data_IF_529617062172
#
_entry.id   IF_529617062172
#
_cell.length_a   1.000
_cell.length_b   1.000
_cell.length_c   1.000
_cell.angle_alpha   90.00
_cell.angle_beta   90.00
_cell.angle_gamma   90.00
#
_symmetry.space_group_name_H-M   'P 1'
#
loop_
_entity.id
_entity.type
_entity.pdbx_description
1 polymer ?
#
# COMPACT_ATOMS: atom_id res chain seq x y z
N UNK A 1 -25.14 19.18 8.06
CA UNK A 1 -24.97 18.12 8.66
C UNK A 1 -23.31 17.46 8.89
N UNK A 2 -22.79 17.72 10.21
CA UNK A 2 -21.85 17.29 10.04
C UNK A 2 -21.46 15.24 10.57
N UNK A 3 -21.05 15.12 9.81
CA UNK A 3 -20.78 13.63 9.85
C UNK A 3 -20.55 13.28 10.80
N UNK A 4 -20.93 12.05 11.71
CA UNK A 4 -20.35 11.82 13.14
C UNK A 4 -19.37 10.95 12.67
N UNK A 5 -18.81 10.65 11.20
CA UNK A 5 -17.84 9.68 11.15
C UNK A 5 -16.66 10.24 10.58
N UNK A 6 -16.64 11.18 10.03
CA UNK A 6 -15.51 12.10 9.45
C UNK A 6 -14.92 13.18 10.31
N UNK A 7 -13.88 13.63 10.87
CA UNK A 7 -13.32 14.84 11.45
C UNK A 7 -13.01 15.85 10.42
N UNK A 8 -13.30 17.01 11.04
CA UNK A 8 -13.01 18.20 9.44
C UNK A 8 -11.74 17.85 9.14
N UNK A 9 -10.54 17.61 9.60
CA UNK A 9 -9.36 17.47 9.08
C UNK A 9 -9.52 16.19 8.38
N UNK A 10 -9.95 15.47 8.18
CA UNK A 10 -9.87 14.13 6.82
C UNK A 10 -10.77 14.89 5.68
N UNK A 11 -12.00 15.83 5.91
CA UNK A 11 -12.85 16.28 5.27
C UNK A 11 -11.85 17.53 4.06
N UNK A 12 -10.97 18.36 4.60
CA UNK A 12 -10.31 19.19 4.08
C UNK A 12 -9.17 18.23 3.12
N UNK A 13 -8.58 16.90 3.63
CA UNK A 13 -7.60 16.36 3.30
C UNK A 13 -8.37 15.72 1.75
N UNK A 14 -9.62 15.03 1.71
CA UNK A 14 -10.68 14.98 0.44
C UNK A 14 -10.44 15.67 -0.57
N UNK A 15 -10.93 17.40 -0.04
CA UNK A 15 -10.99 18.36 -0.86
C UNK A 15 -9.27 18.95 -1.60
N UNK A 16 -8.34 18.08 -1.51
CA UNK A 16 -7.13 18.76 -1.86
C UNK A 16 -6.63 17.31 -2.82
N UNK A 17 -7.45 16.24 -2.78
CA UNK A 17 -7.00 14.98 -3.52
C UNK A 17 -8.03 14.90 -4.53
N UNK A 18 -7.27 14.37 -6.23
CA UNK A 18 -8.12 13.89 -7.17
C UNK A 18 -8.71 12.73 -7.08
N UNK A 19 -10.09 12.42 -6.86
CA UNK A 19 -10.85 10.78 -6.87
C UNK A 19 -10.37 10.40 -5.30
N UNK A 20 -10.51 11.07 -4.67
CA UNK A 20 -10.33 11.12 -3.04
C UNK A 20 -11.59 9.98 -2.33
N UNK A 21 -12.88 9.46 -3.30
CA UNK A 21 -13.37 8.09 -2.90
C UNK A 21 -12.49 6.91 -3.03
N UNK A 22 -11.43 6.88 -4.26
CA UNK A 22 -10.82 6.03 -4.60
C UNK A 22 -9.72 5.41 -3.30
N UNK A 23 -9.04 6.41 -3.16
CA UNK A 23 -8.21 6.34 -2.01
C UNK A 23 -8.88 5.82 -0.41
N UNK A 24 -10.35 6.47 -0.42
CA UNK A 24 -11.07 6.04 0.56
C UNK A 24 -11.66 4.61 0.68
N UNK A 25 -11.63 4.19 -0.63
CA UNK A 25 -11.58 2.70 -0.71
C UNK A 25 -11.29 1.78 -0.65
N UNK A 26 -9.57 2.14 -1.37
CA UNK A 26 -8.27 1.44 -0.96
C UNK A 26 -7.90 1.32 0.15
N UNK A 27 -8.31 2.39 1.03
CA UNK A 27 -7.71 2.13 2.64
C UNK A 27 -8.46 1.29 3.19
N UNK A 28 -10.15 1.62 3.08
CA UNK A 28 -10.92 0.92 3.62
C UNK A 28 -11.14 -0.76 3.16
N UNK A 29 -10.34 -0.81 2.32
CA UNK A 29 -10.18 -2.46 1.59
C UNK A 29 -9.23 -2.80 2.78
N UNK A 30 -7.84 -2.03 2.73
CA UNK A 30 -6.88 -3.09 3.42
C UNK A 30 -7.46 -3.45 4.99
N UNK A 31 -7.82 -1.74 5.25
CA UNK A 31 -8.20 -2.25 6.67
C UNK A 31 -9.32 -2.96 6.88
N UNK A 32 -10.02 -3.67 6.10
CA UNK A 32 -10.78 -4.77 5.91
C UNK A 32 -10.13 -5.89 6.14
N UNK A 33 -9.03 -5.90 4.61
CA UNK A 33 -8.54 -7.44 4.51
C UNK A 33 -7.34 -7.78 5.83
N UNK A 34 -6.45 -6.50 6.70
CA UNK A 34 -6.09 -7.12 8.06
C UNK A 34 -6.97 -7.63 9.05
N UNK A 35 -8.27 -6.41 9.30
CA UNK A 35 -8.69 -6.89 10.09
C UNK A 35 -9.33 -8.31 10.36
N UNK A 36 -9.65 -9.07 8.88
CA UNK A 36 -10.76 -10.04 8.78
C UNK A 36 -9.62 -11.17 8.93
N UNK A 37 -8.13 -11.36 8.38
CA UNK A 37 -7.29 -12.32 8.36
C UNK A 37 -7.09 -12.28 9.81
N UNK A 38 -6.89 -11.32 10.94
CA UNK A 38 -6.42 -11.69 11.62
C UNK A 38 -7.45 -12.47 12.97
N UNK A 39 -8.70 -11.63 12.14
CA UNK A 39 -9.92 -12.21 13.45
C UNK A 39 -10.20 -13.09 12.76
N UNK A 40 -9.96 -13.94 11.86
CA UNK A 40 -10.10 -15.73 11.14
C UNK A 40 -8.97 -16.51 11.43
N UNK A 41 -7.28 -16.12 11.99
CA UNK A 41 -6.60 -16.69 12.31
C UNK A 41 -5.81 -17.54 11.13
N UNK A 42 -5.81 -16.58 10.16
CA UNK A 42 -6.11 -17.23 8.53
C UNK A 42 -4.57 -17.05 8.87
N UNK A 43 -3.38 -18.09 7.56
CA UNK A 43 -2.15 -17.54 7.48
C UNK A 43 -2.29 -17.06 5.93
N UNK A 44 -1.15 -16.08 6.19
CA UNK A 44 -1.37 -14.44 5.86
C UNK A 44 0.17 -14.23 4.93
N UNK A 45 0.74 -13.97 3.65
CA UNK A 45 2.06 -13.34 3.06
C UNK A 45 1.67 -12.19 2.21
N UNK A 46 2.05 -11.23 3.38
CA UNK A 46 1.86 -9.75 2.29
C UNK A 46 3.28 -10.01 1.38
N UNK A 47 2.74 -10.07 0.18
CA UNK A 47 3.09 -9.64 -0.95
C UNK A 47 3.41 -8.22 -1.87
N UNK A 48 4.59 -7.09 -1.69
CA UNK A 48 4.52 -5.78 -2.57
C UNK A 48 5.11 -6.08 -3.92
N UNK A 49 4.55 -5.56 -4.77
CA UNK A 49 4.96 -5.52 -5.93
C UNK A 49 6.55 -5.17 -6.02
N UNK A 50 6.77 -4.15 -5.88
CA UNK A 50 8.07 -3.51 -5.97
C UNK A 50 9.50 -4.29 -5.30
N UNK A 51 8.89 -5.43 -4.40
CA UNK A 51 10.09 -6.37 -4.24
C UNK A 51 10.66 -7.04 -5.05
N UNK A 52 9.66 -7.78 -6.09
CA UNK A 52 10.22 -8.15 -7.95
C UNK A 52 11.44 -7.21 -8.13
N UNK A 53 10.95 -6.55 -7.80
CA UNK A 53 11.77 -5.28 -8.83
C UNK A 53 13.61 -5.46 -8.32
N UNK A 54 13.39 -5.82 -6.65
CA UNK A 54 15.20 -5.21 -6.17
C UNK A 54 15.18 -6.58 -5.39
N UNK A 55 14.33 -7.94 -5.00
CA UNK A 55 14.97 -8.47 -4.96
C UNK A 55 14.22 -10.08 -5.31
N UNK A 56 14.00 -10.42 -6.70
CA UNK A 56 13.16 -10.99 -7.62
C UNK A 56 13.14 -12.92 -6.90
N UNK A 57 13.93 -13.55 -6.74
CA UNK A 57 14.44 -14.34 -6.53
C UNK A 57 13.70 -15.25 -5.05
N UNK A 58 14.29 -13.86 -4.03
CA UNK A 58 13.99 -14.47 -2.95
C UNK A 58 12.29 -14.06 -2.36
N UNK A 59 11.60 -13.26 -3.25
CA UNK A 59 10.01 -12.89 -3.42
C UNK A 59 9.29 -14.29 -4.11
N UNK A 60 9.77 -14.76 -5.16
CA UNK A 60 9.64 -15.88 -5.80
C UNK A 60 9.62 -17.14 -4.58
N UNK A 61 10.60 -17.33 -3.85
CA UNK A 61 10.73 -17.94 -3.15
C UNK A 61 10.19 -18.21 -1.75
N UNK A 62 9.76 -17.11 -1.83
CA UNK A 62 8.71 -17.13 -0.40
C UNK A 62 7.92 -17.21 -0.82
N UNK A 63 7.64 -16.69 -1.47
CA UNK A 63 5.92 -17.27 -2.06
C UNK A 63 5.41 -18.57 -2.46
N UNK A 64 6.36 -19.52 -3.33
CA UNK A 64 6.54 -20.52 -3.66
C UNK A 64 6.23 -21.61 -2.36
N UNK A 65 7.10 -21.47 -1.42
CA UNK A 65 7.19 -21.87 -0.16
C UNK A 65 6.00 -21.37 0.96
N UNK A 66 5.21 -19.82 0.86
CA UNK A 66 4.02 -20.32 1.15
C UNK A 66 2.94 -20.51 0.70
N UNK A 67 3.00 -21.05 -0.60
CA UNK A 67 2.16 -21.91 -1.14
C UNK A 67 2.41 -23.29 -1.13
N UNK A 68 3.03 -23.85 -0.49
CA UNK A 68 3.27 -25.49 -0.69
C UNK A 68 4.06 -25.87 -2.10
N UNK A 69 4.47 -24.89 -2.82
CA UNK A 69 4.81 -25.16 -4.30
C UNK A 69 6.01 -25.23 -4.82
N UNK A 70 6.58 -26.72 -5.22
CA UNK A 70 7.33 -26.57 -6.04
C UNK A 70 7.57 -25.41 -7.91
N UNK A 71 8.95 -24.76 -7.36
CA UNK A 71 9.25 -23.96 -9.13
C UNK A 71 9.68 -25.16 -10.32
N UNK A 72 8.02 -24.98 -11.25
CA UNK A 72 8.09 -25.41 -12.27
C UNK A 72 9.00 -25.00 -13.09
N UNK A 73 9.84 -25.09 -13.91
CA UNK A 73 10.37 -24.12 -15.46
C UNK A 73 10.84 -23.02 -15.28
N UNK A 74 11.30 -22.15 -16.03
CA UNK A 74 11.57 -20.85 -16.19
C UNK A 74 10.35 -19.82 -15.86
N UNK A 75 11.02 -19.19 -15.04
CA UNK A 75 9.89 -17.81 -14.39
C UNK A 75 10.37 -16.64 -15.50
N UNK A 76 9.50 -16.12 -15.92
CA UNK A 76 9.15 -14.88 -17.17
C UNK A 76 10.25 -13.48 -16.15
N UNK A 77 11.14 -12.84 -16.91
CA UNK A 77 11.28 -11.91 -16.79
C UNK A 77 10.66 -10.77 -15.74
N UNK A 78 10.84 -10.23 -14.71
CA UNK A 78 10.63 -9.82 -14.08
C UNK A 78 10.31 -7.93 -14.59
N UNK A 79 9.20 -7.15 -15.42
CA UNK A 79 9.17 -6.00 -16.37
C UNK A 79 8.44 -5.18 -14.86
N UNK A 80 9.34 -4.36 -15.09
CA UNK A 80 9.05 -3.22 -13.98
C UNK A 80 8.14 -2.29 -14.85
N UNK A 81 7.19 -1.41 -14.44
CA UNK A 81 6.35 -0.81 -15.83
C UNK A 81 5.77 0.08 -15.52
N UNK A 82 5.58 0.80 -14.94
CA UNK A 82 4.69 2.16 -13.85
C UNK A 82 5.32 3.18 -13.36
N UNK A 83 5.66 3.86 -13.23
CA UNK A 83 5.67 5.41 -12.49
C UNK A 83 4.11 6.23 -12.49
N UNK A 84 3.82 6.44 -11.53
CA UNK A 84 2.32 7.23 -11.60
C UNK A 84 2.90 8.82 -10.88
N UNK A 85 4.20 8.78 -10.67
CA UNK A 85 4.32 9.99 -9.89
C UNK A 85 3.95 11.15 -10.46
N UNK A 86 3.94 11.24 -11.69
CA UNK A 86 4.37 12.46 -12.36
C UNK A 86 2.17 12.93 -12.76
N UNK A 87 1.49 11.82 -11.92
CA UNK A 87 -0.24 11.94 -12.11
C UNK A 87 -1.09 12.77 -11.24
N UNK A 88 0.01 12.97 -10.19
CA UNK A 88 -0.40 13.77 -8.89
C UNK A 88 0.42 14.88 -8.80
N UNK A 89 0.17 16.20 -8.17
CA UNK A 89 1.24 16.99 -7.45
C UNK A 89 1.76 17.34 -6.32
N UNK A 90 2.47 17.05 -5.96
CA UNK A 90 3.55 17.30 -4.47
C UNK A 90 2.72 17.47 -3.47
N UNK A 91 1.71 18.14 -3.54
CA UNK A 91 0.65 18.63 -2.49
C UNK A 91 -0.39 17.44 -2.57
N UNK A 92 -1.04 16.66 -4.08
CA UNK A 92 -1.75 16.09 -3.88
C UNK A 92 -1.75 14.58 -3.28
N UNK A 93 -0.08 14.36 -3.36
CA UNK A 93 0.48 12.91 -2.89
C UNK A 93 0.83 13.35 -1.35
N UNK A 94 1.12 14.23 -0.85
CA UNK A 94 1.24 14.74 0.33
C UNK A 94 0.14 14.11 1.66
N UNK A 95 -1.10 15.06 0.43
CA UNK A 95 -2.68 14.83 1.18
C UNK A 95 -2.99 13.46 1.14
N UNK A 96 -2.83 13.19 0.24
CA UNK A 96 -3.14 11.49 0.03
C UNK A 96 -2.47 10.77 1.03
N UNK A 97 -1.02 10.94 1.20
CA UNK A 97 -0.37 10.55 2.43
C UNK A 97 -0.66 10.46 3.71
N UNK A 98 -1.26 11.75 3.94
CA UNK A 98 -1.36 11.91 5.24
C UNK A 98 -3.14 11.36 5.28
N UNK A 99 -4.08 11.29 4.44
CA UNK A 99 -5.16 10.59 4.24
C UNK A 99 -5.34 9.39 5.21
N UNK A 100 -4.23 8.76 4.24
CA UNK A 100 -4.12 6.99 4.51
C UNK A 100 -3.73 6.93 5.68
N UNK A 101 -2.53 7.44 6.29
CA UNK A 101 -2.33 7.78 7.31
C UNK A 101 -3.47 8.03 8.29
N UNK A 102 -4.01 8.94 8.61
CA UNK A 102 -5.16 9.06 9.30
C UNK A 102 -6.50 7.85 9.39
N UNK A 103 -6.80 7.52 8.16
CA UNK A 103 -7.99 6.27 7.83
C UNK A 103 -7.14 5.21 7.52
N UNK A 104 -6.06 4.70 7.79
CA UNK A 104 -5.72 3.33 8.11
C UNK A 104 -5.43 2.75 9.84
N UNK A 105 -5.60 1.54 9.90
CA UNK A 105 -5.39 1.13 11.31
C UNK A 105 -4.20 0.66 11.07
N UNK A 106 -3.63 0.56 12.63
CA UNK A 106 -1.88 0.68 12.67
C UNK A 106 -1.29 -0.65 11.90
N UNK A 107 -1.92 -1.86 12.34
CA UNK A 107 -0.94 -2.80 11.15
C UNK A 107 -1.16 -2.45 9.90
N UNK A 108 -2.88 -1.90 8.95
CA UNK A 108 -2.74 -1.58 7.77
C UNK A 108 -1.79 -0.49 7.67
N UNK A 109 -1.47 0.31 8.31
CA UNK A 109 -0.33 1.89 8.19
C UNK A 109 1.10 1.14 8.26
N UNK A 110 0.85 0.14 9.22
CA UNK A 110 2.61 -0.85 8.87
C UNK A 110 3.03 -1.14 7.77
N UNK A 111 2.25 -1.30 6.39
CA UNK A 111 2.02 -2.19 5.23
C UNK A 111 2.40 -0.99 3.92
N UNK A 112 1.51 0.14 4.48
CA UNK A 112 1.29 1.39 3.75
C UNK A 112 2.33 2.42 3.61
N UNK A 113 2.99 2.31 4.77
CA UNK A 113 4.09 3.19 5.33
C UNK A 113 5.39 3.89 4.04
N UNK A 114 5.27 2.38 3.91
CA UNK A 114 6.84 2.47 2.69
C UNK A 114 6.57 2.89 1.58
N UNK A 115 5.18 3.38 1.38
CA UNK A 115 4.82 4.43 0.07
C UNK A 115 5.03 5.90 0.64
N UNK A 116 5.54 6.09 1.67
CA UNK A 116 6.03 7.65 2.56
C UNK A 116 6.87 7.94 1.73
N UNK A 117 6.73 8.68 0.55
CA UNK A 117 8.26 9.36 0.31
C UNK A 117 9.63 10.10 0.28
N UNK A 118 8.76 9.96 1.25
CA UNK A 118 9.87 11.13 2.28
C UNK A 118 10.95 10.22 3.06
N UNK A 119 10.17 8.94 3.36
CA UNK A 119 10.66 7.64 3.72
C UNK A 119 11.85 6.86 2.88
N UNK A 120 11.20 6.85 1.83
CA UNK A 120 11.85 6.45 0.91
C UNK A 120 13.15 7.03 0.27
N UNK A 121 13.14 8.29 0.21
CA UNK A 121 14.13 9.33 -0.36
C UNK A 121 15.54 9.45 0.90
N UNK A 122 15.34 9.05 2.44
CA UNK A 122 15.73 8.64 3.28
C UNK A 122 16.53 7.33 3.31
N UNK A 123 15.88 6.07 2.70
CA UNK A 123 16.27 5.03 2.31
C UNK A 123 16.98 4.70 1.17
N UNK A 124 17.10 6.04 0.05
CA UNK A 124 17.74 5.62 -0.81
C UNK A 124 17.90 7.02 -1.75
N UNK A 125 18.82 7.73 -0.12
CA UNK A 125 19.32 9.05 -0.89
C UNK A 125 20.34 9.23 -2.28
N UNK A 126 19.87 9.98 -3.31
CA UNK A 126 20.78 9.67 -4.70
C UNK A 126 22.71 10.67 -4.65
#
# INVERSE_FOLDING_TARGET
SKSRFINEEVLELFKKIPCHGDFFRYIQWHNFAVATTAKLDLPTYILHYENYASDFDLTKTQLMDFLELDIVGEVPEFIPGKSYRNYFTKEQREAALELMRKLSNPETWQLLDRYDYNAEELRNPK
#
